data_IF_282764032902
#
_entry.id   IF_282764032902
#
_cell.length_a   1.000
_cell.length_b   1.000
_cell.length_c   1.000
_cell.angle_alpha   90.00
_cell.angle_beta   90.00
_cell.angle_gamma   90.00
#
_symmetry.space_group_name_H-M   'P 1'
#
loop_
_entity.id
_entity.type
_entity.pdbx_description
1 polymer ?
#
# COMPACT_ATOMS: atom_id res chain seq x y z
N UNK A 1 10.43 1.45 -3.24
CA UNK A 1 9.38 0.68 -2.07
C UNK A 1 8.97 -0.89 -2.50
N UNK A 2 9.28 -1.70 -1.49
CA UNK A 2 9.02 -2.79 -1.86
C UNK A 2 7.81 -2.99 -0.91
N UNK A 3 7.39 -3.70 -1.37
CA UNK A 3 5.76 -4.13 -0.36
C UNK A 3 5.97 -4.70 1.24
N UNK A 4 7.32 -5.24 1.57
CA UNK A 4 7.90 -5.80 2.79
C UNK A 4 8.19 -4.39 3.35
N UNK A 5 8.74 -3.46 2.98
CA UNK A 5 9.44 -1.77 3.68
C UNK A 5 7.98 -1.19 3.51
N UNK A 6 7.34 -1.42 3.19
CA UNK A 6 5.75 -0.66 3.01
C UNK A 6 5.09 -1.19 4.45
N UNK A 7 4.82 -2.82 4.75
CA UNK A 7 3.88 -3.35 5.59
C UNK A 7 4.84 -3.08 6.81
N UNK A 8 6.21 -3.06 7.16
CA UNK A 8 7.36 -2.59 8.25
C UNK A 8 6.81 -1.00 8.88
N UNK A 9 6.78 -0.49 7.67
CA UNK A 9 6.63 1.46 7.96
C UNK A 9 4.59 1.41 8.61
N UNK A 10 3.89 0.34 7.74
CA UNK A 10 2.55 0.58 8.29
C UNK A 10 2.19 0.08 9.28
N UNK A 11 2.87 -1.65 9.94
CA UNK A 11 2.95 -1.62 11.31
C UNK A 11 3.76 -1.04 11.94
N UNK A 12 4.43 0.30 11.99
CA UNK A 12 5.32 1.31 12.89
C UNK A 12 3.88 2.40 13.29
N UNK A 13 3.30 2.12 12.38
CA UNK A 13 2.05 3.17 12.83
C UNK A 13 2.11 4.61 11.56
N UNK A 14 3.07 4.53 10.51
CA UNK A 14 3.48 5.19 9.76
C UNK A 14 1.69 4.99 8.39
N UNK A 15 1.55 5.99 8.20
CA UNK A 15 0.16 6.35 7.52
C UNK A 15 0.35 6.85 6.17
N UNK A 16 1.24 7.72 6.08
CA UNK A 16 1.40 8.59 5.35
C UNK A 16 2.23 7.97 4.10
N UNK A 17 2.23 7.43 2.89
CA UNK A 17 3.01 7.20 1.89
C UNK A 17 2.95 7.86 0.47
N UNK A 18 2.55 9.55 0.86
CA UNK A 18 2.74 10.40 -0.91
C UNK A 18 3.66 10.13 -1.33
N UNK A 19 3.35 10.49 -2.54
CA UNK A 19 4.85 10.35 -3.31
C UNK A 19 5.89 9.10 -3.59
N UNK A 20 5.62 8.08 -2.70
CA UNK A 20 6.37 7.19 -2.49
C UNK A 20 6.13 5.94 -3.84
N UNK A 21 7.21 5.56 -4.82
CA UNK A 21 7.24 4.63 -5.58
C UNK A 21 6.83 3.54 -5.16
N UNK A 22 6.18 2.70 -5.56
CA UNK A 22 5.23 1.42 -5.39
C UNK A 22 4.99 0.63 -6.61
N UNK A 23 5.67 1.39 -7.19
CA UNK A 23 5.90 0.60 -8.73
C UNK A 23 6.36 -0.81 -8.56
N UNK A 24 5.36 -2.05 -8.85
CA UNK A 24 5.81 -3.29 -9.03
C UNK A 24 5.44 -3.94 -7.89
N UNK A 25 5.05 -2.89 -6.15
CA UNK A 25 4.72 -3.65 -5.38
C UNK A 25 3.40 -4.29 -5.05
N UNK A 26 3.59 -5.50 -4.47
CA UNK A 26 2.74 -6.31 -4.62
C UNK A 26 2.02 -6.32 -3.00
N UNK A 27 1.07 -5.74 -3.32
CA UNK A 27 0.09 -5.00 -2.21
C UNK A 27 -1.11 -6.02 -1.71
N UNK A 28 -1.30 -7.31 -2.50
CA UNK A 28 -2.25 -8.07 -2.65
C UNK A 28 -2.48 -8.75 -0.98
N UNK A 29 -3.61 -8.62 -0.85
CA UNK A 29 -4.40 -9.17 0.91
C UNK A 29 -2.96 -8.60 1.90
N UNK A 30 -2.67 -7.37 1.81
CA UNK A 30 -3.01 -6.28 2.61
C UNK A 30 -3.97 -5.25 3.24
N UNK A 31 -4.14 -5.77 4.67
CA UNK A 31 -5.40 -4.36 4.83
C UNK A 31 -4.68 -3.73 5.45
N UNK A 32 -4.18 -2.45 4.25
CA UNK A 32 -4.17 -1.52 4.14
C UNK A 32 -5.74 -0.12 4.75
N UNK A 33 -6.57 -0.84 5.76
CA UNK A 33 -7.47 -0.19 5.96
C UNK A 33 -7.09 1.51 6.49
N UNK A 34 -7.08 2.75 5.76
CA UNK A 34 -6.97 3.94 6.15
C UNK A 34 -5.37 4.22 5.64
N UNK A 35 -4.68 3.77 4.94
CA UNK A 35 -3.35 4.46 4.11
C UNK A 35 -3.63 5.31 3.41
N UNK A 36 -2.70 6.37 3.21
CA UNK A 36 -2.89 7.52 2.09
C UNK A 36 -2.06 6.80 1.44
N UNK A 37 -2.39 6.99 0.12
CA UNK A 37 -1.26 6.51 -0.76
C UNK A 37 -1.73 7.80 -2.06
N UNK A 38 -1.92 9.07 -1.94
CA UNK A 38 -2.63 10.07 -2.47
C UNK A 38 -1.00 10.15 -3.33
N UNK A 39 -1.13 10.48 -4.42
CA UNK A 39 0.11 10.88 -5.19
C UNK A 39 1.15 9.76 -5.52
N UNK A 40 1.00 8.84 -5.16
CA UNK A 40 1.78 7.31 -5.19
C UNK A 40 1.71 6.75 -6.51
N UNK A 41 3.45 6.38 -6.57
CA UNK A 41 3.80 6.10 -8.31
C UNK A 41 3.10 4.42 -7.68
N UNK A 42 1.81 3.80 -8.54
CA UNK A 42 1.35 2.73 -8.25
C UNK A 42 1.64 1.79 -9.87
N UNK A 43 2.23 2.12 -11.02
CA UNK A 43 2.13 1.56 -12.03
C UNK A 43 2.72 -0.15 -11.68
N UNK A 44 2.07 -1.04 -12.19
CA UNK A 44 2.18 -2.57 -12.04
C UNK A 44 2.08 -2.79 -10.83
N UNK A 45 2.12 -2.32 -9.82
CA UNK A 45 1.41 -2.39 -8.33
C UNK A 45 0.31 -3.05 -8.36
N UNK A 46 0.95 -4.69 -8.01
CA UNK A 46 -0.78 -5.41 -7.76
C UNK A 46 -1.11 -4.97 -6.72
N UNK A 47 -2.85 -5.06 -6.75
CA UNK A 47 -3.69 -4.56 -5.51
C UNK A 47 -4.81 -5.49 -5.78
N UNK A 48 -4.34 -6.64 -6.23
CA UNK A 48 -5.76 -7.81 -6.15
C UNK A 48 -5.97 -7.88 -4.56
N UNK A 49 -6.97 -7.97 -4.35
CA UNK A 49 -7.20 -8.33 -2.90
C UNK A 49 -6.43 -7.33 -1.77
N UNK A 50 -6.52 -6.25 -2.37
CA UNK A 50 -6.25 -4.94 -1.24
C UNK A 50 -8.14 -4.99 -0.87
N UNK A 51 -8.11 -5.24 0.30
CA UNK A 51 -9.63 -5.35 0.98
C UNK A 51 -10.95 -4.06 0.66
N UNK A 52 -12.01 -4.96 0.16
CA UNK A 52 -13.04 -4.18 0.16
C UNK A 52 -13.71 -4.56 1.02
N UNK A 53 -13.95 -3.44 2.38
CA UNK A 53 -15.30 -3.55 3.22
C UNK A 53 -16.58 -3.11 2.44
N UNK A 54 -17.06 -4.34 1.89
CA UNK A 54 -18.27 -4.64 1.61
C UNK A 54 -19.02 -4.40 2.82
N UNK A 55 -19.66 -3.29 3.40
CA UNK A 55 -21.17 -3.63 4.17
C UNK A 55 -22.29 -3.84 3.46
#
# INVERSE_FOLDING_TARGET
>A
MDADELLKRYAAGERDFHEENLTGASLSEAFLSHICLACARLKDANLASADHELG
#
